data_IF_944002337692
#
_entry.id   IF_944002337692
#
_cell.length_a   1.000
_cell.length_b   1.000
_cell.length_c   1.000
_cell.angle_alpha   90.00
_cell.angle_beta   90.00
_cell.angle_gamma   90.00
#
_symmetry.space_group_name_H-M   'P 1'
#
loop_
_entity.id
_entity.type
_entity.pdbx_description
1 polymer ?
#
# COMPACT_ATOMS: atom_id res chain seq x y z
N UNK A 1 -40.48 -16.51 -0.61
CA UNK A 1 -39.72 -15.87 -1.68
C UNK A 1 -40.21 -14.37 -0.95
N UNK A 2 -39.10 -13.53 -0.04
CA UNK A 2 -39.12 -12.75 0.65
C UNK A 2 -37.75 -12.13 0.28
N UNK A 3 -37.95 -11.04 -0.95
CA UNK A 3 -37.09 -10.03 -1.58
C UNK A 3 -36.09 -9.39 -0.32
N UNK A 4 -34.98 -10.05 -0.46
CA UNK A 4 -33.69 -9.93 0.41
C UNK A 4 -33.35 -8.62 -0.16
N UNK A 5 -33.55 -7.40 0.22
CA UNK A 5 -33.06 -5.84 0.19
C UNK A 5 -31.72 -5.86 0.99
N UNK A 6 -30.71 -6.79 0.74
CA UNK A 6 -29.98 -6.37 1.64
C UNK A 6 -29.14 -4.81 0.89
N UNK A 7 -29.88 -3.82 1.54
CA UNK A 7 -29.92 -2.32 1.09
C UNK A 7 -28.60 -2.03 2.35
N UNK A 8 -27.34 -2.57 1.22
CA UNK A 8 -26.09 -2.55 1.88
C UNK A 8 -25.66 -1.24 2.32
N UNK A 9 -25.61 -0.72 3.00
CA UNK A 9 -25.56 0.09 3.34
C UNK A 9 -23.52 0.62 3.74
N UNK A 10 -22.98 1.49 3.36
CA UNK A 10 -21.31 1.32 3.12
C UNK A 10 -21.41 1.69 4.97
N UNK A 11 -20.10 0.26 4.62
CA UNK A 11 -19.50 0.29 6.52
C UNK A 11 -19.15 1.24 6.38
N UNK A 12 -19.25 1.84 7.93
CA UNK A 12 -18.60 3.12 8.68
C UNK A 12 -16.83 3.10 8.06
N UNK A 13 -16.29 1.93 7.93
CA UNK A 13 -14.87 2.50 7.75
C UNK A 13 -14.48 2.99 6.07
N UNK A 14 -15.88 2.03 5.69
CA UNK A 14 -15.23 2.51 3.68
C UNK A 14 -16.05 4.29 3.49
N UNK A 15 -16.75 4.39 4.13
CA UNK A 15 -17.33 5.82 4.46
C UNK A 15 -16.26 7.12 5.08
N UNK A 16 -15.74 6.52 5.76
CA UNK A 16 -14.12 7.47 6.66
C UNK A 16 -13.30 6.70 5.75
N UNK A 17 -12.93 5.94 4.92
CA UNK A 17 -11.77 5.96 4.15
C UNK A 17 -12.15 6.94 2.44
N UNK A 18 -12.84 6.99 2.47
CA UNK A 18 -13.73 8.06 1.20
C UNK A 18 -13.46 9.50 1.74
N UNK A 19 -14.26 9.66 2.47
CA UNK A 19 -14.00 10.84 3.14
C UNK A 19 -12.47 11.51 3.81
N UNK A 20 -11.72 10.99 4.49
CA UNK A 20 -10.11 11.38 4.43
C UNK A 20 -9.88 11.31 2.94
N UNK A 21 -9.92 10.51 2.37
CA UNK A 21 -9.08 9.87 1.15
C UNK A 21 -9.33 11.60 0.11
N UNK A 22 -10.92 11.90 -0.07
CA UNK A 22 -11.14 13.28 -0.64
C UNK A 22 -10.22 14.81 0.43
N UNK A 23 -10.22 14.52 1.68
CA UNK A 23 -9.84 15.68 2.59
C UNK A 23 -7.98 16.38 2.13
N UNK A 24 -7.80 14.40 1.98
CA UNK A 24 -6.08 14.73 2.04
C UNK A 24 -5.78 15.19 0.84
N UNK A 25 -6.23 14.36 -0.73
CA UNK A 25 -6.53 14.73 -1.71
C UNK A 25 -6.56 16.44 -2.16
N UNK A 26 -7.50 16.51 -1.34
CA UNK A 26 -8.19 18.43 -1.67
C UNK A 26 -7.00 19.47 -0.97
N UNK A 27 -7.03 18.90 0.00
CA UNK A 27 -5.82 19.97 1.11
C UNK A 27 -4.19 19.69 0.62
N UNK A 28 -4.06 18.85 -0.25
CA UNK A 28 -2.88 18.49 -0.54
C UNK A 28 -2.76 18.93 -1.98
N UNK A 29 -3.63 19.20 -3.06
CA UNK A 29 -3.60 19.79 -4.32
C UNK A 29 -3.74 21.68 -4.15
N UNK A 30 -4.75 21.46 -2.96
CA UNK A 30 -5.24 23.25 -2.93
C UNK A 30 -3.84 23.59 -2.63
N UNK A 31 -3.18 23.64 -1.22
CA UNK A 31 -1.74 23.88 -1.13
C UNK A 31 -0.60 24.06 -2.17
N UNK A 32 -0.15 22.96 -2.77
CA UNK A 32 0.31 22.55 -4.15
C UNK A 32 -0.23 24.09 -5.25
N UNK A 33 -1.38 24.29 -5.33
CA UNK A 33 -2.00 25.47 -6.16
C UNK A 33 -1.79 26.91 -5.69
N UNK A 34 -1.65 26.97 -4.63
CA UNK A 34 -1.70 27.98 -3.82
C UNK A 34 -0.29 28.24 -3.30
N UNK A 35 0.83 27.66 -3.18
CA UNK A 35 2.20 28.60 -2.96
C UNK A 35 3.01 27.10 -2.84
N UNK A 36 4.29 27.27 -2.84
CA UNK A 36 5.60 26.39 -2.96
C UNK A 36 6.38 27.25 -1.85
N UNK A 37 6.31 26.64 -0.85
CA UNK A 37 7.11 27.54 0.57
C UNK A 37 8.99 26.58 0.20
N UNK A 38 9.15 26.11 -0.73
CA UNK A 38 10.17 25.42 -1.18
C UNK A 38 10.26 23.59 -1.03
N UNK A 39 11.13 23.12 -1.12
CA UNK A 39 11.39 21.75 -1.91
C UNK A 39 10.29 20.92 -0.69
N UNK A 40 10.73 21.37 0.62
CA UNK A 40 10.22 20.02 1.42
C UNK A 40 8.37 20.51 2.04
N UNK A 41 8.04 21.41 1.55
CA UNK A 41 6.53 21.68 1.39
C UNK A 41 5.95 21.19 0.13
N UNK A 42 6.58 21.15 -1.12
CA UNK A 42 6.05 20.58 -2.15
C UNK A 42 6.34 18.58 -2.27
N UNK A 43 7.30 18.19 -1.53
CA UNK A 43 7.12 17.03 -1.42
C UNK A 43 6.32 16.69 -0.26
N UNK A 44 6.01 17.39 0.60
CA UNK A 44 4.84 16.68 1.66
C UNK A 44 3.74 16.60 1.10
N UNK A 45 3.13 17.80 0.41
CA UNK A 45 2.11 17.96 -0.54
C UNK A 45 1.98 17.06 -1.47
N UNK A 46 2.57 16.93 -2.90
CA UNK A 46 2.62 15.95 -3.31
C UNK A 46 2.62 14.58 -2.46
N UNK A 47 2.87 13.99 -1.66
CA UNK A 47 3.04 12.76 -0.49
C UNK A 47 1.59 12.63 -0.24
N UNK A 48 0.94 13.98 0.29
CA UNK A 48 -0.65 13.95 1.57
C UNK A 48 -1.61 13.67 -0.11
N UNK A 49 -1.08 14.56 -1.09
CA UNK A 49 -2.11 14.24 -2.14
C UNK A 49 -2.40 12.79 -2.88
N UNK A 50 -0.81 12.26 -3.44
CA UNK A 50 -0.53 11.30 -3.08
C UNK A 50 -1.64 9.82 -2.56
N UNK A 51 -1.15 9.96 -1.31
CA UNK A 51 -2.16 9.14 -0.17
C UNK A 51 -3.25 9.31 0.22
N UNK A 52 -3.84 10.60 -0.26
CA UNK A 52 -5.30 10.71 -0.79
C UNK A 52 -5.39 9.90 -1.78
N UNK A 53 -5.54 10.02 -2.91
CA UNK A 53 -5.67 9.27 -4.41
C UNK A 53 -5.82 7.71 -3.66
N UNK A 54 -4.56 7.07 -3.45
CA UNK A 54 -4.40 5.42 -2.90
C UNK A 54 -5.57 4.87 -2.40
N UNK A 55 -5.94 6.38 -0.77
CA UNK A 55 -6.89 6.14 -0.21
C UNK A 55 -8.42 5.29 -0.93
N UNK A 56 -8.45 6.48 -2.24
CA UNK A 56 -9.54 6.24 -3.28
C UNK A 56 -9.67 5.31 -3.90
N UNK A 57 -8.56 4.85 -4.09
CA UNK A 57 -7.98 3.89 -4.89
C UNK A 57 -8.30 2.20 -4.67
N UNK A 58 -7.91 2.19 -3.12
CA UNK A 58 -8.06 1.22 -2.55
C UNK A 58 -8.50 -0.18 -2.35
N UNK A 59 -9.76 0.08 -2.79
CA UNK A 59 -10.87 -0.57 -3.16
C UNK A 59 -10.64 -1.52 -3.97
N UNK A 60 -9.71 -1.30 -5.03
CA UNK A 60 -9.19 -1.77 -6.51
C UNK A 60 -7.74 -2.60 -5.84
N UNK A 61 -7.18 -2.32 -4.90
CA UNK A 61 -5.73 -2.70 -4.33
C UNK A 61 -6.57 -3.36 -3.69
N UNK A 62 -5.69 -5.09 -3.74
CA UNK A 62 -5.92 -6.02 -2.56
C UNK A 62 -4.45 -5.90 -2.30
N UNK A 63 -4.17 -5.53 -1.00
CA UNK A 63 -2.56 -5.20 -0.66
C UNK A 63 -2.11 -6.62 -0.37
N UNK A 64 -0.76 -6.89 -0.30
CA UNK A 64 -0.30 -8.42 -0.12
C UNK A 64 0.15 -8.15 1.62
N UNK A 65 0.80 -9.45 2.24
CA UNK A 65 1.34 -9.08 3.22
C UNK A 65 2.68 -8.93 3.34
N UNK A 66 3.21 -8.48 2.28
CA UNK A 66 4.34 -7.80 2.06
C UNK A 66 4.15 -6.62 2.17
N UNK A 67 2.86 -5.90 0.99
CA UNK A 67 2.36 -4.50 1.27
C UNK A 67 2.12 -4.01 2.33
N UNK A 68 1.60 -4.55 3.25
CA UNK A 68 1.38 -4.10 5.16
C UNK A 68 2.64 -4.02 5.66
N UNK A 69 3.17 -5.52 5.77
CA UNK A 69 4.52 -5.02 6.53
C UNK A 69 5.46 -3.69 5.50
N UNK A 70 5.87 -3.71 4.34
CA UNK A 70 6.27 -2.53 3.50
C UNK A 70 5.69 -1.06 4.23
N UNK A 71 4.20 -1.03 4.50
CA UNK A 71 3.65 0.25 4.76
C UNK A 71 4.12 0.66 6.37
N UNK A 72 3.78 -0.19 7.03
CA UNK A 72 4.37 -0.81 8.54
C UNK A 72 6.30 0.13 8.59
N UNK A 73 6.74 -0.38 7.99
CA UNK A 73 8.06 -0.30 8.02
C UNK A 73 8.56 1.01 7.69
N UNK A 74 7.83 1.65 6.78
CA UNK A 74 7.52 2.86 6.20
C UNK A 74 7.40 3.82 7.07
N UNK A 75 6.84 3.93 7.62
CA UNK A 75 5.83 4.37 8.60
C UNK A 75 6.44 4.49 9.83
N UNK A 76 6.94 3.76 10.22
CA UNK A 76 7.93 3.79 11.23
C UNK A 76 9.52 4.07 11.49
N UNK A 77 10.12 3.15 10.49
CA UNK A 77 11.72 3.94 10.16
C UNK A 77 11.43 5.15 9.52
N UNK A 78 10.57 5.91 8.82
CA UNK A 78 10.63 6.93 9.00
C UNK A 78 10.43 7.99 10.02
N UNK A 79 9.10 7.68 10.96
CA UNK A 79 9.24 8.36 12.26
C UNK A 79 10.18 8.33 13.04
N UNK A 80 11.26 7.16 12.68
CA UNK A 80 12.50 6.93 13.95
C UNK A 80 13.40 7.32 13.17
N UNK A 81 13.72 7.40 11.52
CA UNK A 81 14.56 8.07 11.36
C UNK A 81 14.86 9.70 11.64
N UNK A 82 13.87 10.28 11.92
CA UNK A 82 13.59 11.34 12.18
C UNK A 82 13.86 11.84 13.59
N UNK A 83 14.29 10.71 14.69
CA UNK A 83 14.55 11.09 16.22
C UNK A 83 16.65 10.59 15.88
N UNK A 84 16.93 10.29 14.49
CA UNK A 84 18.78 10.00 14.41
C UNK A 84 19.06 11.78 15.02
N UNK A 85 20.14 11.46 15.46
CA UNK A 85 21.01 12.90 15.74
C UNK A 85 22.10 12.80 14.86
N UNK A 86 22.02 14.08 14.05
CA UNK A 86 23.38 14.39 13.05
C UNK A 86 24.43 15.38 13.98
N UNK A 87 25.28 14.26 14.63
CA UNK A 87 26.43 15.13 15.22
C UNK A 87 27.52 15.56 14.82
N UNK A 88 27.33 15.72 13.74
CA UNK A 88 28.71 16.11 12.79
C UNK A 88 28.85 17.67 12.84
N UNK A 89 28.27 18.78 13.49
CA UNK A 89 28.15 20.34 13.60
C UNK A 89 28.71 20.12 15.70
N UNK A 90 29.58 19.62 15.84
CA UNK A 90 30.75 20.01 16.74
C UNK A 90 30.84 21.53 16.78
N UNK A 91 30.48 22.28 17.56
CA UNK A 91 30.17 23.56 18.12
C UNK A 91 28.81 24.48 18.35
N UNK A 92 27.84 23.72 17.95
CA UNK A 92 26.02 24.18 18.18
C UNK A 92 25.37 24.22 19.68
N UNK A 93 26.15 23.75 20.58
CA UNK A 93 25.65 23.17 21.81
C UNK A 93 24.89 23.57 21.97
N UNK A 94 25.14 25.39 22.47
CA UNK A 94 23.87 26.43 22.42
C UNK A 94 22.86 27.04 21.53
N UNK A 95 22.71 25.98 20.56
CA UNK A 95 21.37 26.12 19.34
C UNK A 95 20.72 24.81 19.87
N UNK A 96 19.06 25.76 19.44
CA UNK A 96 18.45 24.22 20.37
C UNK A 96 18.07 23.50 18.49
N UNK A 97 18.62 22.49 18.67
CA UNK A 97 18.72 21.25 17.56
C UNK A 97 17.15 20.75 17.85
N UNK A 98 16.34 21.45 16.34
CA UNK A 98 15.41 20.94 16.08
C UNK A 98 15.20 19.41 15.19
N UNK A 99 14.65 18.40 15.68
CA UNK A 99 14.97 16.92 14.84
C UNK A 99 13.42 16.56 14.42
N UNK A 100 13.99 16.23 13.13
CA UNK A 100 12.18 15.68 12.66
C UNK A 100 12.20 15.50 11.05
N UNK A 101 12.02 14.95 10.66
CA UNK A 101 11.50 14.86 8.57
C UNK A 101 10.49 14.59 8.73
N UNK A 102 9.53 14.55 8.08
CA UNK A 102 9.76 16.13 6.97
C UNK A 102 9.75 17.55 7.85
N UNK A 103 9.40 17.67 9.07
CA UNK A 103 9.32 18.72 10.07
C UNK A 103 9.99 18.48 10.93
N UNK A 104 11.02 19.33 11.73
CA UNK A 104 11.44 19.09 12.69
C UNK A 104 10.82 19.19 14.10
N UNK A 105 10.22 18.32 14.65
CA UNK A 105 9.24 18.41 15.82
C UNK A 105 9.53 18.17 17.28
N UNK A 106 11.06 17.66 17.39
CA UNK A 106 11.85 17.72 18.66
C UNK A 106 13.25 18.49 18.69
N UNK A 107 12.55 19.39 20.04
CA UNK A 107 13.89 20.21 20.57
C UNK A 107 14.39 19.89 21.59
N UNK A 108 15.31 20.11 21.53
CA UNK A 108 16.37 20.01 22.56
C UNK A 108 17.06 20.76 23.48
N UNK A 109 16.08 22.58 23.62
CA UNK A 109 16.42 23.42 24.25
C UNK A 109 16.37 23.03 25.73
N UNK A 110 16.17 23.99 26.62
CA UNK A 110 16.17 23.58 27.96
C UNK A 110 14.89 22.51 28.53
N UNK A 111 14.94 20.91 27.63
CA UNK A 111 14.06 19.97 28.17
C UNK A 111 13.57 19.33 26.35
N UNK A 112 13.74 18.44 26.11
CA UNK A 112 12.93 17.31 25.40
C UNK A 112 11.55 18.30 25.10
N UNK A 113 11.18 18.96 23.98
CA UNK A 113 9.61 19.24 24.26
C UNK A 113 9.48 18.78 22.95
N UNK A 114 8.18 18.40 22.58
CA UNK A 114 8.09 17.58 21.03
C UNK A 114 6.75 18.74 21.18
N UNK A 115 7.02 19.14 19.62
CA UNK A 115 5.98 20.22 18.90
C UNK A 115 5.15 19.07 18.45
N UNK A 116 3.59 18.55 18.88
CA UNK A 116 2.72 17.69 18.54
C UNK A 116 2.23 18.28 17.39
N UNK A 117 2.20 19.44 16.78
CA UNK A 117 1.82 19.79 15.56
C UNK A 117 2.62 19.34 14.48
N UNK A 118 3.74 19.43 14.48
CA UNK A 118 5.54 19.22 13.95
C UNK A 118 5.04 17.30 13.88
N UNK A 119 4.84 16.51 14.83
CA UNK A 119 5.26 15.28 15.53
C UNK A 119 3.49 14.83 14.63
N UNK A 120 2.76 15.79 14.45
CA UNK A 120 1.40 15.42 13.87
C UNK A 120 1.64 15.03 12.00
N UNK A 121 2.10 16.49 11.65
CA UNK A 121 2.65 16.51 10.04
C UNK A 121 3.36 15.43 9.67
N UNK A 122 4.56 14.77 10.66
CA UNK A 122 4.94 14.10 9.96
C UNK A 122 4.44 13.11 9.81
N UNK A 123 3.64 12.51 10.97
CA UNK A 123 2.87 11.54 11.14
C UNK A 123 1.91 10.86 10.14
N UNK A 124 1.06 12.11 9.92
CA UNK A 124 0.44 12.01 8.36
C UNK A 124 1.31 11.71 7.12
N UNK A 125 2.47 12.46 7.08
CA UNK A 125 3.26 12.59 5.85
C UNK A 125 3.52 10.94 5.82
N UNK A 126 4.43 10.09 6.74
CA UNK A 126 4.74 8.99 7.04
C UNK A 126 3.77 7.77 6.54
N UNK A 127 2.27 8.47 7.06
CA UNK A 127 1.05 7.16 7.11
C UNK A 127 1.01 7.58 5.26
N UNK A 128 1.04 8.32 4.78
CA UNK A 128 0.93 8.81 3.40
C UNK A 128 2.06 7.86 2.50
N UNK A 129 3.20 8.17 2.87
CA UNK A 129 3.95 7.57 2.46
C UNK A 129 4.36 5.80 2.10
N UNK A 130 3.52 5.62 3.39
CA UNK A 130 3.51 3.65 3.64
C UNK A 130 2.10 3.41 3.05
N UNK A 131 1.16 4.22 2.84
CA UNK A 131 0.17 3.86 1.67
C UNK A 131 0.59 4.07 0.19
N UNK A 132 1.47 4.80 -0.17
CA UNK A 132 2.02 4.85 -1.17
C UNK A 132 3.16 3.70 -1.46
N UNK A 133 3.67 3.28 -0.89
CA UNK A 133 4.32 2.17 -0.22
C UNK A 133 3.67 0.56 -1.14
N UNK A 134 2.66 0.72 -0.54
CA UNK A 134 1.55 -0.92 -0.42
C UNK A 134 1.43 -0.92 -1.52
N UNK A 135 1.09 0.05 -2.78
CA UNK A 135 0.70 0.52 -4.09
C UNK A 135 1.85 -0.26 -5.10
N UNK A 136 3.00 0.62 -4.35
CA UNK A 136 4.06 0.34 -5.09
C UNK A 136 4.47 -1.35 -4.89
N UNK A 137 4.83 -1.77 -4.10
CA UNK A 137 4.99 -3.31 -3.73
C UNK A 137 4.00 -3.88 -4.65
N UNK A 138 2.42 -3.34 -4.76
CA UNK A 138 1.46 -4.42 -5.41
C UNK A 138 2.19 -3.85 -7.20
N UNK A 139 2.40 -3.05 -7.10
CA UNK A 139 3.23 -2.70 -8.97
C UNK A 139 3.98 -3.86 -9.30
N UNK A 140 5.30 -3.64 -8.15
CA UNK A 140 6.43 -4.48 -8.44
C UNK A 140 6.13 -6.06 -8.88
N UNK A 141 4.93 -6.40 -7.79
CA UNK A 141 4.73 -7.88 -7.21
C UNK A 141 3.49 -8.28 -9.19
N UNK A 142 3.23 -7.53 -9.73
CA UNK A 142 2.81 -7.47 -11.02
C UNK A 142 3.46 -7.39 -12.12
N UNK A 143 4.58 -6.78 -12.28
CA UNK A 143 5.37 -6.76 -12.76
C UNK A 143 6.34 -7.81 -12.79
N UNK A 144 6.80 -8.47 -11.80
CA UNK A 144 7.67 -10.14 -11.56
C UNK A 144 6.90 -10.58 -12.01
N UNK A 145 7.22 -11.27 -13.60
CA UNK A 145 7.04 -12.32 -14.03
C UNK A 145 7.08 -13.70 -13.14
N UNK A 146 6.05 -14.30 -13.11
CA UNK A 146 5.75 -14.76 -12.22
C UNK A 146 6.49 -16.31 -12.55
N UNK A 147 7.31 -16.61 -11.46
CA UNK A 147 8.49 -17.52 -11.45
C UNK A 147 7.53 -18.73 -11.41
N UNK A 148 7.62 -19.10 -12.87
CA UNK A 148 7.02 -20.68 -13.08
C UNK A 148 7.88 -21.37 -12.60
N UNK A 149 7.82 -21.46 -11.23
CA UNK A 149 8.28 -23.00 -11.09
C UNK A 149 7.75 -23.91 -11.78
N UNK A 150 8.57 -24.58 -12.71
CA UNK A 150 8.34 -25.42 -13.14
C UNK A 150 7.58 -27.03 -12.38
N UNK A 151 6.08 -26.83 -12.37
CA UNK A 151 5.40 -28.11 -11.56
C UNK A 151 6.12 -29.19 -12.60
N UNK A 152 6.41 -29.77 -11.77
CA UNK A 152 7.40 -31.25 -11.92
C UNK A 152 5.81 -31.67 -12.73
N UNK A 153 5.60 -31.94 -13.36
CA UNK A 153 4.50 -33.03 -14.05
C UNK A 153 4.47 -33.96 -14.29
N UNK A 154 6.55 -34.61 -14.22
CA UNK A 154 6.05 -35.81 -14.67
C UNK A 154 5.58 -36.95 -13.53
N UNK A 155 5.98 -36.58 -12.17
CA UNK A 155 5.46 -37.35 -11.03
C UNK A 155 3.85 -37.01 -11.08
N UNK A 156 2.89 -35.87 -11.61
CA UNK A 156 1.48 -36.15 -11.21
C UNK A 156 0.60 -37.29 -12.56
N UNK A 157 1.77 -36.97 -13.47
CA UNK A 157 1.02 -37.69 -15.06
C UNK A 157 1.15 -39.07 -14.66
N UNK A 158 2.25 -40.08 -13.63
CA UNK A 158 2.39 -40.93 -13.07
C UNK A 158 1.33 -41.66 -12.48
N UNK A 159 0.88 -40.05 -11.96
CA UNK A 159 0.32 -40.82 -10.39
C UNK A 159 -1.10 -41.11 -10.69
N UNK A 160 -2.03 -39.98 -11.59
CA UNK A 160 -2.96 -40.01 -11.50
C UNK A 160 -3.55 -39.87 -13.15
N UNK A 161 -2.70 -40.49 -14.22
CA UNK A 161 -3.16 -41.40 -15.78
C UNK A 161 -4.26 -42.04 -15.09
N UNK A 162 -5.40 -42.00 -14.92
CA UNK A 162 -6.13 -43.16 -14.89
C UNK A 162 -6.60 -43.64 -16.12
N UNK A 163 -6.44 -44.94 -16.18
CA UNK A 163 -6.40 -45.83 -17.46
C UNK A 163 -7.96 -45.55 -18.57
N UNK A 164 -8.46 -45.26 -17.75
CA UNK A 164 -10.58 -45.07 -18.00
C UNK A 164 -10.15 -44.15 -19.49
N UNK A 165 -9.08 -43.39 -19.75
CA UNK A 165 -9.38 -42.23 -21.03
C UNK A 165 -9.17 -43.12 -22.30
N UNK A 166 -8.57 -44.46 -21.99
CA UNK A 166 -8.26 -45.16 -23.55
C UNK A 166 -9.38 -46.26 -23.89
N UNK A 167 -10.39 -46.54 -22.80
CA UNK A 167 -11.48 -47.29 -23.41
C UNK A 167 -12.70 -46.28 -23.98
N UNK A 168 -12.52 -45.24 -23.92
CA UNK A 168 -14.25 -44.12 -24.75
C UNK A 168 -13.17 -44.21 -25.99
N UNK A 169 -12.31 -44.20 -26.59
CA UNK A 169 -11.92 -43.88 -27.97
C UNK A 169 -11.87 -44.94 -28.84
N UNK A 170 -12.25 -46.58 -28.18
CA UNK A 170 -12.29 -47.49 -28.87
C UNK A 170 -13.61 -48.22 -29.08
N UNK A 171 -14.92 -47.09 -28.11
CA UNK A 171 -16.05 -47.53 -28.42
C UNK A 171 -16.89 -46.77 -29.19
N UNK A 172 -16.30 -45.61 -29.97
CA UNK A 172 -16.82 -45.06 -31.37
C UNK A 172 -17.00 -45.15 -32.36
N UNK A 173 -16.70 -46.63 -32.76
CA UNK A 173 -16.10 -47.49 -33.97
C UNK A 173 -17.51 -48.32 -34.35
N UNK A 174 -18.04 -48.61 -33.31
CA UNK A 174 -19.04 -49.69 -33.47
C UNK A 174 -20.47 -49.46 -33.72
N UNK A 175 -20.33 -48.19 -35.02
CA UNK A 175 -21.70 -47.95 -35.56
C UNK A 175 -22.62 -49.20 -35.98
N UNK A 176 -23.05 -50.11 -35.06
CA UNK A 176 -24.15 -51.31 -35.56
C UNK A 176 -25.26 -50.12 -35.77
N UNK A 177 -25.64 -49.93 -36.86
CA UNK A 177 -26.86 -49.19 -37.38
C UNK A 177 -27.41 -49.23 -38.99
N UNK A 178 -27.41 -50.59 -39.19
CA UNK A 178 -27.83 -51.05 -41.10
C UNK A 178 -29.23 -50.80 -40.74
N UNK A 179 -30.10 -49.95 -41.34
CA UNK A 179 -31.46 -50.14 -41.35
C UNK A 179 -32.06 -49.01 -42.71
N UNK A 180 -32.43 -49.19 -43.91
CA UNK A 180 -32.90 -49.46 -44.65
C UNK A 180 -32.17 -48.82 -46.20
#
# INVERSE_FOLDING_TARGET
>A
MTAERDDGWPSIPTVLRVMTGWFLFGVGVLDLATGADGVVFVVFHVMVALGGVVLLGLHRVRPSRAGYLAAALVTVAGLGAGLLVDTDRCCLADYPQRRGFPFPFLGLGRGVHPDLRQLGSDLVFWACAGLVATVLVRAVEKQLPERRTPVDLDDYVGRHAEPHAYVAQHRADENVGGLT
#
